data_IF_412110163121
#
_entry.id   IF_412110163121
#
_cell.length_a   1.000
_cell.length_b   1.000
_cell.length_c   1.000
_cell.angle_alpha   90.00
_cell.angle_beta   90.00
_cell.angle_gamma   90.00
#
_symmetry.space_group_name_H-M   'P 1'
#
loop_
_entity.id
_entity.type
_entity.pdbx_description
1 polymer ?
#
# COMPACT_ATOMS: atom_id res chain seq x y z
N UNK A 1 -6.48 -13.16 -25.58
CA UNK A 1 -6.79 -12.10 -23.96
C UNK A 1 -5.41 -12.93 -23.51
N UNK A 2 -4.28 -12.40 -23.09
CA UNK A 2 -3.70 -13.17 -22.43
C UNK A 2 -4.68 -14.29 -21.01
N UNK A 3 -4.47 -15.41 -21.47
CA UNK A 3 -4.73 -16.28 -20.56
C UNK A 3 -4.27 -15.81 -18.66
N UNK A 4 -5.26 -14.97 -17.98
CA UNK A 4 -4.41 -14.77 -16.89
C UNK A 4 -4.45 -15.76 -16.11
N UNK A 5 -2.99 -16.24 -15.52
CA UNK A 5 -2.93 -17.36 -14.84
C UNK A 5 -3.30 -17.00 -12.99
N UNK A 6 -3.79 -18.18 -12.78
CA UNK A 6 -4.05 -18.10 -11.38
C UNK A 6 -2.93 -18.05 -10.98
N UNK A 7 -2.36 -16.95 -9.35
CA UNK A 7 -1.25 -17.34 -8.98
C UNK A 7 -1.50 -17.99 -7.99
N UNK A 8 -2.48 -18.00 -6.91
CA UNK A 8 -2.75 -18.45 -6.08
C UNK A 8 -4.82 -18.70 -5.93
N UNK A 9 -5.21 -19.91 -5.54
CA UNK A 9 -6.11 -19.80 -5.12
C UNK A 9 -6.63 -19.35 -3.78
N UNK A 10 -7.73 -19.12 -3.27
CA UNK A 10 -7.59 -18.54 -1.55
C UNK A 10 -7.45 -20.36 -1.09
N UNK A 11 -6.61 -20.49 0.24
CA UNK A 11 -6.42 -21.69 0.76
C UNK A 11 -7.81 -21.89 1.33
N UNK A 12 -8.33 -23.31 1.37
CA UNK A 12 -9.33 -23.59 2.62
C UNK A 12 -9.64 -23.46 3.76
N UNK A 13 -10.65 -22.37 3.70
CA UNK A 13 -10.69 -21.98 4.91
C UNK A 13 -10.60 -20.44 5.07
N UNK A 14 -10.05 -20.26 4.14
CA UNK A 14 -9.45 -18.41 3.87
C UNK A 14 -10.63 -18.19 2.87
N UNK A 15 -11.11 -16.52 2.62
CA UNK A 15 -12.16 -16.12 1.29
C UNK A 15 -11.24 -14.67 1.81
N UNK A 16 -12.05 -13.43 0.51
CA UNK A 16 -11.90 -12.56 0.21
C UNK A 16 -10.24 -12.09 0.53
N UNK A 17 -9.32 -12.56 -0.73
CA UNK A 17 -8.05 -11.91 -0.37
C UNK A 17 -8.41 -10.41 -0.92
N UNK A 18 -7.15 -9.92 -0.17
CA UNK A 18 -7.40 -8.17 -0.24
C UNK A 18 -5.82 -7.70 -0.87
N UNK A 19 -5.47 -7.49 0.65
CA UNK A 19 -3.69 -6.65 0.41
C UNK A 19 -3.08 -7.44 0.32
N UNK A 20 -2.11 -7.07 -0.28
CA UNK A 20 -0.55 -7.82 -0.97
C UNK A 20 0.65 -7.14 -0.79
N UNK A 21 1.45 -8.19 0.24
CA UNK A 21 2.63 -6.95 0.46
C UNK A 21 3.83 -8.14 -0.06
N UNK A 22 5.08 -7.78 -0.95
CA UNK A 22 5.69 -8.32 -1.60
C UNK A 22 7.22 -7.90 -1.35
N UNK A 23 8.10 -8.48 -0.74
CA UNK A 23 9.39 -8.77 -0.32
C UNK A 23 9.80 -9.76 -1.08
N UNK A 24 11.27 -9.23 -1.51
CA UNK A 24 12.09 -10.21 -2.06
C UNK A 24 10.43 -11.30 -3.34
N UNK A 25 11.62 -12.14 -2.89
CA UNK A 25 10.29 -13.55 -3.41
C UNK A 25 8.81 -14.15 -2.55
N UNK A 26 8.37 -13.42 -1.67
CA UNK A 26 7.58 -13.90 -0.59
C UNK A 26 6.97 -12.42 -1.33
N UNK A 27 5.43 -13.42 -0.77
CA UNK A 27 4.47 -12.37 -1.13
C UNK A 27 3.29 -13.00 -0.07
N UNK A 28 2.54 -11.75 0.85
CA UNK A 28 1.63 -12.03 1.97
C UNK A 28 0.52 -11.49 1.36
N UNK A 29 -0.21 -12.11 1.30
CA UNK A 29 -1.68 -11.72 1.38
C UNK A 29 -2.62 -11.94 2.15
N UNK A 30 -3.33 -10.82 2.82
CA UNK A 30 -4.56 -10.74 4.00
C UNK A 30 -5.72 -11.40 2.84
N UNK A 31 -6.73 -12.13 4.03
CA UNK A 31 -7.58 -12.68 3.44
C UNK A 31 -8.54 -11.77 4.58
N UNK A 32 -9.73 -11.25 4.33
CA UNK A 32 -10.81 -10.76 5.55
C UNK A 32 -11.46 -11.82 5.88
N UNK A 33 -11.92 -13.02 5.25
CA UNK A 33 -12.63 -14.21 6.28
C UNK A 33 -14.24 -13.45 6.53
N UNK A 34 -14.91 -12.76 5.88
CA UNK A 34 -16.05 -12.00 5.92
C UNK A 34 -15.70 -11.34 7.43
N UNK A 35 -15.00 -11.17 7.76
CA UNK A 35 -15.07 -10.27 8.87
C UNK A 35 -15.72 -8.59 8.76
N UNK A 36 -16.26 -7.94 9.22
CA UNK A 36 -16.82 -6.78 8.75
C UNK A 36 -15.79 -5.63 8.98
N UNK A 37 -15.61 -4.57 8.18
CA UNK A 37 -14.33 -3.50 8.01
C UNK A 37 -14.67 -2.63 9.14
N UNK A 38 -16.11 -2.76 10.35
CA UNK A 38 -15.94 -1.86 11.34
C UNK A 38 -15.21 -2.31 12.48
N UNK A 39 -14.98 -3.52 12.51
CA UNK A 39 -14.56 -4.49 13.69
C UNK A 39 -15.46 -5.13 14.38
N UNK A 40 -16.89 -4.80 13.72
CA UNK A 40 -18.37 -5.92 14.28
C UNK A 40 -18.06 -6.68 13.83
N UNK A 41 -18.27 -7.73 15.10
CA UNK A 41 -17.95 -9.23 14.99
C UNK A 41 -19.50 -9.61 13.78
N UNK A 42 -18.98 -10.16 12.45
CA UNK A 42 -19.73 -10.84 11.81
C UNK A 42 -20.15 -12.15 12.65
N UNK A 43 -21.13 -12.54 12.69
CA UNK A 43 -22.14 -13.78 12.97
C UNK A 43 -20.98 -14.84 13.33
N UNK A 44 -20.53 -15.04 14.61
CA UNK A 44 -19.51 -16.52 15.02
C UNK A 44 -17.83 -15.79 15.24
N UNK A 45 -17.91 -15.05 15.40
CA UNK A 45 -16.30 -14.64 16.20
C UNK A 45 -15.17 -14.39 15.57
N UNK A 46 -15.72 -14.94 14.15
CA UNK A 46 -14.94 -14.71 12.59
C UNK A 46 -13.25 -13.92 13.19
N UNK A 47 -12.01 -14.25 12.53
CA UNK A 47 -10.81 -13.68 12.27
C UNK A 47 -9.78 -14.10 10.74
N UNK A 48 -9.07 -12.68 10.41
CA UNK A 48 -9.20 -13.02 9.36
C UNK A 48 -7.62 -13.76 9.32
N UNK A 49 -6.83 -13.57 8.21
CA UNK A 49 -5.60 -14.92 7.89
C UNK A 49 -4.81 -13.88 7.36
N UNK A 50 -3.47 -13.97 6.92
CA UNK A 50 -2.73 -14.08 6.31
C UNK A 50 -2.10 -14.82 5.74
N UNK A 51 -1.71 -15.12 4.76
CA UNK A 51 -1.22 -16.64 4.22
C UNK A 51 0.39 -15.85 3.50
N UNK A 52 1.91 -16.74 3.65
CA UNK A 52 2.56 -16.36 2.62
C UNK A 52 2.74 -17.17 1.67
N UNK A 53 3.05 -16.99 0.41
CA UNK A 53 3.21 -17.86 -0.64
C UNK A 53 4.73 -17.31 -1.20
N UNK A 54 5.27 -18.20 -2.23
CA UNK A 54 6.49 -18.21 -2.88
C UNK A 54 6.07 -17.39 -4.14
N UNK A 55 7.13 -16.59 -4.43
CA UNK A 55 6.95 -15.91 -5.70
C UNK A 55 6.42 -17.22 -7.11
N UNK A 56 6.03 -18.07 -6.98
CA UNK A 56 5.13 -18.99 -7.82
C UNK A 56 3.63 -19.02 -7.20
N UNK A 57 3.30 -19.02 -6.18
CA UNK A 57 1.70 -19.24 -5.26
C UNK A 57 1.92 -20.32 -4.51
N UNK A 58 2.79 -20.70 -3.88
CA UNK A 58 2.93 -22.06 -3.25
C UNK A 58 2.64 -21.53 -1.50
N UNK A 59 1.83 -21.82 -0.63
CA UNK A 59 1.56 -21.76 0.82
C UNK A 59 3.17 -22.15 0.95
N UNK A 60 3.53 -21.35 1.67
CA UNK A 60 4.94 -21.32 2.95
C UNK A 60 4.49 -21.44 4.25
N UNK A 61 3.63 -20.19 4.46
CA UNK A 61 3.32 -20.22 5.85
C UNK A 61 1.88 -19.38 5.96
N UNK A 62 0.82 -19.90 7.17
CA UNK A 62 -0.44 -19.20 7.22
C UNK A 62 -0.90 -19.13 8.94
N UNK A 63 -0.94 -17.58 8.83
CA UNK A 63 -0.94 -16.75 10.19
C UNK A 63 -2.78 -16.41 10.53
N UNK A 64 -3.32 -17.42 10.79
CA UNK A 64 -5.15 -17.45 11.33
C UNK A 64 -5.09 -16.80 12.50
N UNK A 65 -6.55 -16.15 12.59
CA UNK A 65 -6.68 -15.78 14.39
C UNK A 65 -6.43 -14.71 13.76
N UNK A 66 -6.26 -13.28 13.23
CA UNK A 66 -5.91 -12.30 13.14
C UNK A 66 -7.47 -11.14 13.62
N UNK A 67 -7.54 -10.70 14.44
CA UNK A 67 -8.68 -10.04 14.96
C UNK A 67 -9.16 -9.06 13.95
N UNK A 68 -10.06 -9.01 14.09
CA UNK A 68 -10.75 -7.98 13.01
C UNK A 68 -10.55 -8.36 11.44
N UNK A 69 -11.02 -7.34 10.91
CA UNK A 69 -10.80 -7.37 9.05
C UNK A 69 -9.57 -6.85 8.19
N UNK A 70 -8.29 -7.67 8.06
CA UNK A 70 -7.28 -7.39 7.55
C UNK A 70 -7.06 -6.77 6.20
N UNK A 71 -7.21 -5.22 6.54
CA UNK A 71 -6.63 -4.51 5.04
C UNK A 71 -5.79 -3.96 4.47
N UNK A 72 -4.93 -3.57 5.63
CA UNK A 72 -3.93 -3.32 5.81
C UNK A 72 -2.71 -4.20 5.39
N UNK A 73 -1.29 -4.25 4.74
CA UNK A 73 -0.59 -4.95 4.88
C UNK A 73 0.80 -4.45 4.50
N UNK A 74 1.95 -4.24 4.98
CA UNK A 74 3.41 -3.82 4.98
C UNK A 74 4.28 -4.95 6.05
N UNK A 75 5.60 -5.09 5.46
CA UNK A 75 6.41 -5.98 5.73
C UNK A 75 7.36 -4.76 5.98
N UNK A 76 8.01 -4.82 7.30
CA UNK A 76 8.97 -3.95 8.12
C UNK A 76 10.35 -4.20 7.78
N UNK A 77 11.36 -3.10 7.74
CA UNK A 77 12.97 -3.58 7.42
C UNK A 77 13.35 -4.10 8.08
N UNK A 78 12.32 -4.91 9.68
CA UNK A 78 13.09 -5.19 10.81
C UNK A 78 12.56 -6.83 10.32
N UNK A 79 12.00 -6.77 9.15
CA UNK A 79 12.15 -8.57 8.56
C UNK A 79 10.41 -8.86 9.36
N UNK A 80 9.23 -7.81 9.88
CA UNK A 80 8.16 -8.45 10.55
C UNK A 80 7.19 -7.86 9.45
N UNK A 81 6.23 -8.64 9.55
CA UNK A 81 5.14 -8.42 9.29
C UNK A 81 4.17 -7.47 9.45
N UNK A 82 3.36 -6.30 9.24
CA UNK A 82 2.22 -5.30 10.05
C UNK A 82 0.86 -5.78 8.93
N UNK A 83 -0.01 -5.75 9.73
CA UNK A 83 -1.61 -6.06 9.59
C UNK A 83 -2.07 -4.86 10.39
N UNK A 84 -2.71 -3.80 9.57
CA UNK A 84 -3.95 -2.84 10.24
C UNK A 84 -5.36 -3.50 9.63
N UNK A 85 -6.03 -3.65 11.01
CA UNK A 85 -7.03 -4.08 10.89
C UNK A 85 -8.79 -3.05 11.05
N UNK A 86 -9.50 -3.66 10.62
CA UNK A 86 -10.62 -2.84 10.24
C UNK A 86 -10.54 -1.33 10.16
N UNK A 87 -10.62 -0.91 9.03
CA UNK A 87 -10.35 0.12 8.25
C UNK A 87 -11.61 1.09 8.22
N UNK A 88 -12.90 0.51 8.70
CA UNK A 88 -13.93 1.22 8.80
C UNK A 88 -14.29 2.08 10.61
N UNK A 89 -13.45 1.56 11.41
CA UNK A 89 -13.43 1.61 12.40
C UNK A 89 -12.81 0.93 13.42
N UNK A 90 -13.07 0.85 15.08
CA UNK A 90 -11.98 -0.26 16.27
C UNK A 90 -10.95 -0.70 15.83
N UNK A 91 -9.78 0.44 15.03
CA UNK A 91 -8.75 -0.34 14.60
C UNK A 91 -8.02 -1.02 15.25
N UNK A 92 -7.29 -1.79 14.83
CA UNK A 92 -6.23 -2.47 15.99
C UNK A 92 -5.24 -2.87 14.56
N UNK A 93 -4.01 -3.09 14.85
CA UNK A 93 -2.51 -3.43 14.19
C UNK A 93 -2.28 -4.65 14.92
N UNK A 94 -1.81 -5.57 14.16
CA UNK A 94 -1.15 -7.00 14.62
C UNK A 94 0.14 -7.07 14.22
N UNK A 95 1.38 -6.74 15.13
CA UNK A 95 2.42 -7.61 14.07
C UNK A 95 2.85 -8.96 14.47
N UNK A 96 3.33 -9.54 12.81
CA UNK A 96 3.71 -10.93 12.91
C UNK A 96 5.04 -11.16 12.86
N UNK A 97 5.49 -11.81 13.43
CA UNK A 97 7.22 -12.61 13.39
C UNK A 97 6.88 -14.11 11.89
N UNK A 98 7.55 -13.70 10.51
CA UNK A 98 6.67 -14.63 9.68
C UNK A 98 7.64 -16.06 10.11
N UNK A 99 8.87 -15.86 10.80
CA UNK A 99 10.01 -17.09 11.25
C UNK A 99 9.61 -17.89 12.07
N UNK A 100 8.53 -17.20 13.40
CA UNK A 100 7.97 -17.98 14.49
C UNK A 100 6.55 -17.93 14.47
N UNK A 101 5.97 -17.51 13.52
CA UNK A 101 4.34 -17.37 13.85
C UNK A 101 3.79 -16.70 14.96
N UNK A 102 4.79 -16.11 15.97
CA UNK A 102 4.45 -14.91 17.08
C UNK A 102 3.89 -13.34 16.50
N UNK A 103 2.82 -13.37 17.17
CA UNK A 103 1.88 -12.38 17.03
C UNK A 103 1.81 -11.15 17.92
N UNK A 104 1.90 -10.37 17.81
CA UNK A 104 1.69 -9.20 19.02
C UNK A 104 0.85 -8.07 18.87
N UNK A 105 -0.74 -7.77 18.99
CA UNK A 105 -1.83 -6.85 19.05
C UNK A 105 -1.33 -5.75 19.67
N UNK A 106 -1.49 -4.44 19.13
CA UNK A 106 -1.14 -3.28 19.34
C UNK A 106 -2.98 -2.34 19.16
N UNK A 107 -3.23 -2.17 20.39
CA UNK A 107 -4.62 -1.07 20.50
C UNK A 107 -4.43 0.33 19.85
N UNK A 108 -4.90 0.86 18.95
CA UNK A 108 -5.40 2.33 18.23
C UNK A 108 -6.01 3.14 19.60
N UNK A 109 -5.52 4.32 19.51
CA UNK A 109 -6.70 5.14 20.69
C UNK A 109 -8.17 4.86 19.54
N UNK A 110 -8.95 4.87 20.59
CA UNK A 110 -10.31 4.76 20.44
C UNK A 110 -11.28 5.50 21.01
N UNK A 111 -12.22 6.96 20.67
CA UNK A 111 -12.33 6.69 19.41
C UNK A 111 -11.02 7.19 18.44
N UNK A 112 -10.95 7.24 17.19
CA UNK A 112 -9.75 7.47 16.45
C UNK A 112 -9.84 9.20 16.31
N UNK A 113 -9.33 10.01 15.88
CA UNK A 113 -9.04 11.74 15.68
C UNK A 113 -10.10 11.74 14.62
N UNK A 114 -10.33 11.20 13.59
CA UNK A 114 -11.04 11.04 12.24
C UNK A 114 -12.51 10.41 12.45
N UNK A 115 -12.78 9.61 13.65
CA UNK A 115 -13.79 8.87 13.55
C UNK A 115 -14.11 7.45 12.74
N UNK A 116 -12.96 7.28 11.92
CA UNK A 116 -12.96 6.12 11.25
C UNK A 116 -11.45 5.06 12.03
N UNK A 117 -11.05 3.82 10.76
CA UNK A 117 -9.94 3.23 10.68
C UNK A 117 -9.22 3.67 10.03
N UNK A 118 -8.05 2.46 10.60
CA UNK A 118 -7.21 2.82 8.94
C UNK A 118 -6.75 1.35 8.39
N UNK A 119 -6.07 1.77 7.14
CA UNK A 119 -6.32 0.77 6.30
C UNK A 119 -4.83 0.83 5.77
N UNK A 120 -4.31 0.93 4.31
CA UNK A 120 -3.39 0.92 3.72
C UNK A 120 -1.56 1.14 4.98
N UNK A 121 -1.16 0.11 4.53
CA UNK A 121 0.13 0.52 5.70
C UNK A 121 1.71 0.47 4.76
N UNK A 122 2.13 1.39 5.31
CA UNK A 122 3.22 1.34 4.19
C UNK A 122 4.80 2.13 5.27
N UNK A 123 5.99 1.60 4.79
CA UNK A 123 7.53 1.86 5.61
C UNK A 123 8.35 2.53 4.71
N UNK A 124 8.30 4.04 5.45
CA UNK A 124 9.36 4.73 4.37
C UNK A 124 10.38 5.62 5.25
N UNK A 125 11.39 5.29 4.60
CA UNK A 125 12.49 6.13 5.84
C UNK A 125 12.54 5.78 7.33
N UNK A 126 12.40 4.50 7.78
CA UNK A 126 12.45 3.92 8.75
C UNK A 126 11.45 4.57 9.70
N UNK A 127 10.31 4.99 9.40
CA UNK A 127 8.54 5.16 9.71
C UNK A 127 7.52 4.54 9.05
N UNK A 128 6.80 3.63 10.12
CA UNK A 128 5.66 3.50 9.36
C UNK A 128 4.26 4.23 9.36
N UNK A 129 3.54 4.17 8.48
CA UNK A 129 2.62 5.12 8.08
C UNK A 129 1.27 4.45 7.49
N UNK A 130 0.15 4.94 8.18
CA UNK A 130 -1.22 4.34 7.96
C UNK A 130 -1.66 5.62 6.81
N UNK A 131 -2.71 5.21 6.45
CA UNK A 131 -4.07 5.95 5.40
C UNK A 131 -5.49 5.91 6.91
N UNK A 132 -5.64 7.45 7.03
CA UNK A 132 -7.20 7.23 8.09
C UNK A 132 -8.42 7.24 7.06
N UNK A 133 -8.67 5.84 7.19
CA UNK A 133 -10.35 5.94 6.48
C UNK A 133 -11.26 6.22 6.71
N UNK A 134 -12.56 6.27 6.39
CA UNK A 134 -13.86 5.44 6.45
C UNK A 134 -14.21 6.89 7.79
N UNK A 135 -13.52 8.23 7.42
CA UNK A 135 -13.78 9.10 8.86
C UNK A 135 -15.07 9.73 8.70
N UNK A 136 -15.37 10.01 10.10
CA UNK A 136 -17.21 10.73 10.86
C UNK A 136 -17.33 11.16 10.03
N UNK A 137 -18.77 11.62 9.52
CA UNK A 137 -19.22 12.85 8.61
C UNK A 137 -19.23 14.09 9.59
N UNK A 138 -18.13 13.96 10.93
CA UNK A 138 -18.17 14.63 11.80
C UNK A 138 -17.07 16.13 11.71
N UNK A 139 -16.34 15.39 10.31
CA UNK A 139 -15.20 16.48 9.69
C UNK A 139 -15.95 17.37 8.74
N UNK A 140 -17.38 17.80 8.55
CA UNK A 140 -17.89 18.34 7.50
C UNK A 140 -17.69 19.84 8.13
N UNK A 141 -16.50 20.90 7.44
CA UNK A 141 -16.45 22.44 8.19
C UNK A 141 -17.20 22.68 7.20
N UNK A 142 -18.79 23.05 7.95
CA UNK A 142 -19.83 23.93 7.29
C UNK A 142 -20.90 23.19 6.05
N UNK A 143 -20.71 22.03 6.45
CA UNK A 143 -22.18 21.63 5.40
C UNK A 143 -21.54 21.77 4.04
N UNK A 144 -20.22 21.56 3.52
CA UNK A 144 -19.30 21.86 2.38
C UNK A 144 -18.57 20.23 2.02
N UNK A 145 -18.99 19.29 2.48
CA UNK A 145 -18.39 17.75 2.05
C UNK A 145 -16.83 18.33 2.54
N UNK A 146 -16.24 19.03 3.56
CA UNK A 146 -14.75 19.20 3.35
C UNK A 146 -13.72 18.40 4.51
N UNK A 147 -13.17 17.28 4.50
CA UNK A 147 -12.49 16.66 5.53
C UNK A 147 -11.57 17.26 6.02
N UNK A 148 -11.37 17.94 7.42
CA UNK A 148 -10.90 18.28 8.04
C UNK A 148 -9.76 17.55 8.96
N UNK A 149 -9.83 16.27 9.12
CA UNK A 149 -9.34 15.47 9.99
C UNK A 149 -7.84 15.20 9.11
N UNK A 150 -7.23 14.50 9.68
CA UNK A 150 -5.75 13.81 9.07
C UNK A 150 -5.59 12.92 8.36
N UNK A 151 -5.32 12.45 7.15
CA UNK A 151 -5.98 11.85 6.17
C UNK A 151 -4.48 10.30 5.98
N UNK A 152 -3.38 10.88 6.52
CA UNK A 152 -2.08 10.46 6.66
C UNK A 152 -1.91 10.31 8.23
N UNK A 153 -1.02 9.12 8.75
CA UNK A 153 -0.98 8.91 9.91
C UNK A 153 0.29 8.15 10.02
N UNK A 154 1.43 8.69 11.13
CA UNK A 154 2.90 8.21 11.18
C UNK A 154 2.34 7.06 12.47
N UNK A 155 2.64 6.16 12.35
CA UNK A 155 2.83 5.29 13.46
C UNK A 155 3.80 4.68 14.21
N UNK A 156 3.54 4.95 15.56
CA UNK A 156 4.47 4.03 16.27
C UNK A 156 4.22 3.04 17.12
N UNK A 157 5.18 2.19 17.82
CA UNK A 157 4.24 1.39 18.79
C UNK A 157 4.88 1.56 20.37
N UNK A 158 3.99 1.12 20.94
CA UNK A 158 4.45 1.03 22.48
C UNK A 158 3.93 -0.42 23.12
N UNK A 159 5.67 -1.46 22.80
CA UNK A 159 5.18 -2.82 23.31
C UNK A 159 5.42 -2.46 25.44
N UNK A 160 5.87 -1.41 25.65
CA UNK A 160 5.58 -1.17 27.64
C UNK A 160 4.31 -1.13 28.25
N UNK A 161 3.24 -0.43 26.97
CA UNK A 161 1.99 -0.24 28.25
C UNK A 161 1.82 -1.45 27.82
N UNK A 162 0.68 -1.64 28.79
CA UNK A 162 -0.56 -3.27 28.91
C UNK A 162 -2.14 -2.30 29.09
N UNK A 163 -2.65 -3.41 27.88
CA UNK A 163 -2.37 -3.37 26.49
C UNK A 163 -1.47 -2.98 26.07
N UNK A 164 -0.46 -3.65 24.79
CA UNK A 164 0.19 -2.79 23.82
C UNK A 164 -0.62 -1.82 23.19
N UNK A 165 0.12 -0.97 22.76
CA UNK A 165 -1.08 0.50 22.17
C UNK A 165 0.05 1.00 20.71
N UNK A 166 -0.93 1.68 19.98
CA UNK A 166 0.02 2.11 18.62
C UNK A 166 -0.70 4.03 19.48
N UNK A 167 0.44 4.46 19.02
CA UNK A 167 0.60 6.04 18.37
C UNK A 167 0.33 6.16 17.34
N UNK A 168 -0.52 7.48 17.08
CA UNK A 168 -1.21 7.57 15.68
C UNK A 168 -0.96 8.99 15.68
N UNK A 169 -0.48 9.47 15.13
CA UNK A 169 0.36 11.51 15.00
C UNK A 169 -0.40 11.33 13.39
N UNK A 170 -1.00 12.47 13.08
CA UNK A 170 -1.83 12.78 12.05
C UNK A 170 -0.39 14.00 11.04
N UNK A 171 0.24 13.24 10.35
CA UNK A 171 0.76 14.27 9.37
C UNK A 171 0.67 15.08 8.02
N UNK A 172 -0.83 14.57 7.34
CA UNK A 172 -0.92 14.87 6.28
C UNK A 172 -2.73 15.40 6.60
N UNK A 173 -3.64 16.46 6.30
CA UNK A 173 -4.70 16.72 6.82
C UNK A 173 -5.70 16.40 5.00
N UNK A 174 -6.90 16.36 5.63
CA UNK A 174 -7.48 16.30 4.25
C UNK A 174 -8.03 17.34 3.55
N UNK A 175 -8.36 18.91 4.05
CA UNK A 175 -7.92 19.55 3.48
C UNK A 175 -6.57 20.63 3.08
N UNK A 176 -5.73 19.74 3.69
CA UNK A 176 -4.35 20.59 2.99
C UNK A 176 -4.41 21.06 1.84
N UNK A 177 -3.41 22.22 1.39
CA UNK A 177 -3.18 22.70 0.07
C UNK A 177 -2.38 21.83 -0.83
N UNK A 178 -3.37 21.59 -1.85
CA UNK A 178 -2.88 20.47 -2.89
C UNK A 178 -2.65 21.25 -4.66
N UNK A 179 -1.99 20.63 -5.29
CA UNK A 179 -1.46 21.05 -6.62
C UNK A 179 -2.27 20.07 -7.37
N UNK A 180 -2.95 20.45 -8.46
CA UNK A 180 -3.52 19.47 -9.60
C UNK A 180 -2.03 18.92 -10.35
N UNK A 181 -1.86 17.98 -10.55
CA UNK A 181 -0.69 17.25 -11.42
C UNK A 181 -0.82 17.34 -12.64
N UNK A 182 -1.89 17.41 -12.94
CA UNK A 182 -2.14 17.46 -14.45
C UNK A 182 -1.21 18.55 -15.27
N UNK A 183 -2.51 19.96 -14.05
CA UNK A 183 -1.94 21.22 -15.04
C UNK A 183 -1.47 22.37 -14.26
N UNK A 184 -0.83 21.56 -12.96
CA UNK A 184 0.31 22.73 -11.59
C UNK A 184 -0.42 23.08 -11.23
N UNK A 185 -1.68 23.29 -11.62
CA UNK A 185 -2.74 24.52 -10.55
C UNK A 185 -3.16 24.41 -9.45
N UNK A 186 -2.90 25.57 -8.11
CA UNK A 186 -3.17 25.00 -6.96
C UNK A 186 -4.84 24.35 -6.90
N UNK A 187 -5.44 23.81 -6.27
CA UNK A 187 -6.78 23.33 -5.87
C UNK A 187 -7.43 23.82 -5.17
N UNK A 188 -8.59 24.34 -5.73
CA UNK A 188 -9.95 25.17 -4.52
C UNK A 188 -10.28 24.31 -3.74
N UNK A 189 -10.35 23.53 -3.50
CA UNK A 189 -11.12 22.28 -2.88
C UNK A 189 -9.92 20.98 -2.88
N UNK A 190 -8.90 20.97 -2.16
CA UNK A 190 -8.12 19.46 -1.70
C UNK A 190 -8.90 18.89 -1.04
N UNK A 191 -9.44 17.39 -1.53
CA UNK A 191 -10.20 17.18 -0.63
C UNK A 191 -9.71 15.65 -0.70
N UNK A 192 -8.99 15.18 0.53
CA UNK A 192 -8.62 13.58 0.60
C UNK A 192 -9.77 13.09 1.89
N UNK A 193 -10.65 12.38 1.17
CA UNK A 193 -12.52 11.56 2.02
C UNK A 193 -11.84 10.64 2.44
N UNK A 194 -11.72 9.57 1.75
CA UNK A 194 -11.56 8.38 2.25
C UNK A 194 -10.24 7.58 1.62
N UNK A 195 -9.11 7.61 2.04
CA UNK A 195 -8.01 7.36 1.55
C UNK A 195 -7.82 5.98 1.96
N UNK A 196 -7.96 5.00 1.16
CA UNK A 196 -8.45 3.20 1.63
C UNK A 196 -6.69 2.93 1.61
N UNK A 197 -6.46 2.74 0.28
CA UNK A 197 -4.68 2.77 -0.09
C UNK A 197 -3.87 3.62 -0.15
N UNK A 198 -2.59 3.01 0.84
CA UNK A 198 -1.33 3.32 0.89
C UNK A 198 -0.33 2.98 0.05
N UNK A 199 0.96 3.42 -0.86
CA UNK A 199 1.69 2.57 -1.20
C UNK A 199 2.88 3.60 -1.72
N UNK A 200 3.66 3.16 -2.41
CA UNK A 200 5.26 4.18 -2.12
C UNK A 200 5.56 3.63 -3.96
N UNK A 201 5.30 5.41 -4.17
CA UNK A 201 6.02 5.68 -5.81
C UNK A 201 7.47 5.22 -6.18
N UNK A 202 7.32 4.99 -7.38
CA UNK A 202 8.70 4.63 -7.71
C UNK A 202 9.81 5.63 -7.27
N UNK A 203 9.63 7.08 -6.95
CA UNK A 203 10.16 8.41 -6.74
C UNK A 203 10.61 8.16 -5.41
N UNK A 204 10.05 7.08 -4.40
CA UNK A 204 10.38 7.08 -3.13
C UNK A 204 9.04 8.26 -2.47
N UNK A 205 8.02 8.67 -3.09
CA UNK A 205 6.87 9.40 -2.17
C UNK A 205 5.84 7.87 -1.78
N UNK A 206 5.05 8.93 -0.87
CA UNK A 206 3.78 8.01 -0.80
C UNK A 206 2.36 8.68 -1.49
N UNK A 207 1.74 7.55 -1.95
CA UNK A 207 0.79 7.60 -2.66
C UNK A 207 -0.40 7.21 -1.52
N UNK A 208 -1.58 8.23 -1.76
CA UNK A 208 -2.91 7.41 -0.80
C UNK A 208 -3.73 7.19 -2.52
N UNK A 209 -4.53 6.37 -2.64
CA UNK A 209 -5.80 6.44 -3.11
C UNK A 209 -7.48 6.40 -2.61
N UNK A 210 -7.64 7.70 -3.38
CA UNK A 210 -9.04 8.41 -2.44
C UNK A 210 -10.53 7.81 -3.21
N UNK A 211 -10.33 6.60 -2.19
CA UNK A 211 -11.98 5.82 -3.03
C UNK A 211 -13.18 6.81 -3.40
N UNK A 212 -13.53 7.60 -2.30
CA UNK A 212 -14.45 8.30 -2.50
C UNK A 212 -14.60 9.75 -3.03
N UNK A 213 -13.22 10.14 -3.47
CA UNK A 213 -13.31 11.29 -4.26
C UNK A 213 -12.71 11.26 -5.65
N UNK A 214 -12.46 10.13 -6.11
CA UNK A 214 -12.08 9.18 -7.19
C UNK A 214 -11.13 10.25 -7.78
N UNK A 215 -9.56 10.28 -7.06
CA UNK A 215 -8.30 10.74 -6.93
C UNK A 215 -7.24 10.21 -6.25
N UNK A 216 -5.81 9.75 -7.18
CA UNK A 216 -4.71 9.97 -5.90
C UNK A 216 -4.12 11.03 -5.54
N UNK A 217 -3.57 10.88 -4.55
CA UNK A 217 -2.72 12.01 -3.96
C UNK A 217 -0.86 11.50 -3.80
N UNK A 218 -0.32 12.43 -4.47
CA UNK A 218 1.28 11.78 -3.77
C UNK A 218 1.37 12.91 -3.14
N UNK A 219 2.53 12.19 -2.39
CA UNK A 219 3.14 13.16 -0.73
C UNK A 219 4.10 13.19 -0.67
N UNK A 220 4.68 14.33 -1.76
CA UNK A 220 6.57 14.30 -1.99
C UNK A 220 7.36 14.31 -0.76
N UNK A 221 8.46 13.55 -0.82
CA UNK A 221 9.67 14.23 0.35
C UNK A 221 8.72 13.86 1.71
N UNK A 222 8.29 12.68 2.44
CA UNK A 222 7.66 12.20 3.47
C UNK A 222 8.25 12.29 4.42
N UNK A 223 9.72 12.34 4.52
CA UNK A 223 10.47 12.74 5.49
C UNK A 223 10.11 14.14 5.94
N UNK A 224 10.52 15.03 4.95
CA UNK A 224 10.13 16.08 5.91
C UNK A 224 8.99 16.61 6.34
N UNK A 225 8.06 15.45 6.36
CA UNK A 225 6.95 15.54 7.48
C UNK A 225 7.32 15.96 8.65
N UNK A 226 7.33 16.64 9.69
CA UNK A 226 7.78 17.25 11.04
C UNK A 226 6.51 17.40 11.55
N UNK A 227 5.69 16.83 12.42
CA UNK A 227 4.94 17.33 13.57
C UNK A 227 3.15 17.60 13.32
N UNK A 228 2.77 17.57 14.68
CA UNK A 228 1.44 17.91 14.41
C UNK A 228 1.32 19.32 14.35
N UNK A 229 0.09 19.81 13.36
CA UNK A 229 -0.03 21.47 12.73
C UNK A 229 1.00 21.80 11.67
N UNK A 230 0.89 21.21 10.58
CA UNK A 230 -0.07 22.04 9.89
C UNK A 230 1.27 23.26 8.73
N UNK A 231 2.06 23.22 8.81
CA UNK A 231 3.28 24.02 8.47
C UNK A 231 4.11 23.64 7.33
N UNK A 232 4.04 22.74 6.96
CA UNK A 232 4.82 21.62 5.79
C UNK A 232 4.21 21.39 4.28
N UNK A 233 2.88 21.23 4.27
CA UNK A 233 2.02 20.60 3.73
C UNK A 233 1.82 20.80 1.97
N UNK A 234 2.36 22.51 2.19
CA UNK A 234 1.65 22.81 0.59
C UNK A 234 2.39 23.22 -0.28
N UNK A 235 3.83 22.66 -0.49
CA UNK A 235 5.16 22.31 -1.42
C UNK A 235 4.92 20.83 -1.37
N UNK A 236 3.97 19.78 -1.56
CA UNK A 236 4.48 18.50 -1.16
C UNK A 236 3.36 17.74 -1.67
N UNK A 237 1.90 18.12 -1.34
CA UNK A 237 0.72 16.94 -2.19
C UNK A 237 0.59 17.26 -3.75
N UNK A 238 0.45 16.30 -4.04
CA UNK A 238 0.32 16.14 -5.70
C UNK A 238 -1.03 15.33 -6.07
N UNK A 239 -2.01 16.17 -6.74
CA UNK A 239 -3.43 15.18 -6.65
C UNK A 239 -3.56 15.09 -7.97
N UNK A 240 -4.31 14.11 -8.38
CA UNK A 240 -4.77 13.67 -9.61
C UNK A 240 -6.29 13.09 -9.71
N UNK A 241 -7.25 13.48 -10.12
CA UNK A 241 -8.49 13.02 -10.74
C UNK A 241 -8.50 12.12 -11.23
N UNK A 242 -8.86 11.17 -10.94
CA UNK A 242 -8.67 9.85 -11.86
C UNK A 242 -10.36 9.87 -12.39
N UNK A 243 -9.88 8.96 -14.10
CA UNK A 243 -11.18 9.05 -14.54
C UNK A 243 -10.99 7.64 -16.23
N UNK A 244 -12.22 7.06 -16.64
CA UNK A 244 -12.14 6.52 -17.76
C UNK A 244 -12.45 7.22 -18.82
N UNK A 245 -12.35 6.48 -19.86
CA UNK A 245 -12.68 7.68 -21.19
C UNK A 245 -13.65 6.38 -22.02
N UNK A 246 -15.22 6.64 -22.13
CA UNK A 246 -15.85 6.17 -22.87
C UNK A 246 -16.75 6.36 -24.23
N UNK A 247 -16.13 6.33 -25.64
CA UNK A 247 -16.71 7.52 -26.37
C UNK A 247 -16.27 8.72 -26.41
N UNK A 248 -15.37 8.99 -26.18
CA UNK A 248 -14.60 10.52 -25.38
C UNK A 248 -15.38 11.13 -23.88
N UNK A 249 -15.87 10.42 -23.46
CA UNK A 249 -16.52 10.85 -22.19
C UNK A 249 -15.59 10.70 -20.90
N UNK A 250 -15.17 11.87 -20.53
CA UNK A 250 -14.69 11.31 -19.07
C UNK A 250 -15.55 11.27 -17.71
N UNK A 251 -15.10 9.94 -17.34
CA UNK A 251 -16.83 9.32 -15.73
C UNK A 251 -15.14 9.23 -15.05
N UNK A 252 -15.80 9.69 -13.70
CA UNK A 252 -15.00 9.98 -12.87
C UNK A 252 -14.83 7.66 -12.32
N UNK A 253 -13.65 7.91 -11.66
CA UNK A 253 -13.43 6.57 -11.75
C UNK A 253 -12.91 6.15 -10.28
N UNK A 254 -13.19 5.14 -9.01
CA UNK A 254 -13.07 5.06 -7.95
C UNK A 254 -11.84 3.84 -7.83
N UNK A 255 -10.75 3.86 -7.27
CA UNK A 255 -9.95 2.88 -7.05
C UNK A 255 -9.68 2.43 -5.72
N UNK A 256 -9.45 1.33 -5.63
CA UNK A 256 -9.40 0.55 -4.23
C UNK A 256 -7.90 0.96 -4.01
N UNK A 257 -7.15 0.20 -4.80
CA UNK A 257 -5.38 -0.42 -4.34
C UNK A 257 -4.83 0.75 -5.93
N UNK A 258 -3.55 1.15 -5.74
CA UNK A 258 -2.96 1.77 -6.90
C UNK A 258 -1.10 0.95 -6.41
N UNK A 259 -0.85 0.21 -7.41
CA UNK A 259 0.38 -0.53 -7.39
C UNK A 259 1.54 0.10 -8.97
N UNK A 260 2.86 -0.37 -8.66
CA UNK A 260 3.46 -0.04 -9.51
C UNK A 260 4.87 -1.02 -10.11
N UNK A 261 4.97 -1.15 -11.27
CA UNK A 261 5.88 -1.95 -11.95
C UNK A 261 6.71 -2.00 -11.72
N UNK A 262 7.57 -2.16 -10.45
CA UNK A 262 9.02 -1.66 -10.52
C UNK A 262 10.42 -2.06 -11.51
N UNK A 263 9.58 -3.13 -12.12
CA UNK A 263 10.70 -2.94 -13.23
C UNK A 263 10.08 -3.43 -14.62
N UNK A 264 10.80 -3.74 -16.10
CA UNK A 264 10.51 -3.79 -17.27
C UNK A 264 9.60 -5.39 -17.11
N UNK A 265 10.73 -6.45 -16.20
CA UNK A 265 10.38 -7.98 -16.02
C UNK A 265 10.25 -8.19 -14.78
N UNK A 266 8.76 -9.01 -14.69
CA UNK A 266 8.17 -9.34 -13.37
C UNK A 266 6.58 -9.87 -13.71
N UNK A 267 6.16 -10.06 -12.17
CA UNK A 267 5.01 -9.99 -12.55
C UNK A 267 4.05 -9.46 -11.43
N UNK A 268 3.01 -9.07 -12.49
CA UNK A 268 1.86 -7.86 -11.08
C UNK A 268 0.92 -9.10 -10.95
N UNK A 269 0.62 -9.22 -9.94
CA UNK A 269 0.12 -9.79 -8.92
C UNK A 269 -1.86 -8.78 -8.73
N UNK A 270 -2.49 -9.71 -8.51
CA UNK A 270 -4.32 -8.75 -8.37
C UNK A 270 -5.15 -9.78 -7.70
N UNK A 271 -5.44 -9.31 -6.12
CA UNK A 271 -6.65 -10.19 -5.75
C UNK A 271 -7.94 -9.01 -5.96
N UNK A 272 -8.77 -10.59 -6.45
CA UNK A 272 -9.90 -10.38 -7.04
C UNK A 272 -11.17 -11.02 -5.60
N UNK A 273 -11.24 -9.98 -4.78
CA UNK A 273 -12.18 -10.08 -3.74
C UNK A 273 -13.18 -11.24 -3.57
N UNK A 274 -14.01 -11.35 -4.31
CA UNK A 274 -15.69 -11.86 -5.01
C UNK A 274 -15.06 -13.39 -5.43
N UNK A 275 -14.01 -13.14 -6.15
CA UNK A 275 -13.84 -14.74 -6.96
C UNK A 275 -12.76 -15.23 -6.58
N UNK A 276 -12.34 -15.19 -5.21
CA UNK A 276 -11.58 -15.28 -3.89
C UNK A 276 -10.33 -16.12 -4.78
N UNK A 277 -9.58 -15.16 -5.61
CA UNK A 277 -8.41 -15.73 -6.78
C UNK A 277 -7.34 -14.61 -6.59
N UNK A 278 -6.33 -14.58 -6.40
CA UNK A 278 -4.99 -13.85 -6.97
C UNK A 278 -4.74 -14.04 -7.84
N UNK A 279 -5.10 -13.23 -9.29
CA UNK A 279 -4.50 -13.50 -10.80
C UNK A 279 -2.91 -13.12 -10.37
N UNK A 280 -1.97 -13.63 -11.52
CA UNK A 280 -0.34 -12.95 -11.57
C UNK A 280 -0.83 -12.48 -13.22
N UNK A 281 -0.34 -11.34 -13.45
CA UNK A 281 -0.21 -11.14 -14.86
C UNK A 281 1.32 -10.89 -15.22
N UNK A 282 1.68 -11.14 -17.03
CA UNK A 282 2.78 -11.00 -17.18
C UNK A 282 3.00 -10.01 -18.90
N UNK A 283 3.35 -9.41 -19.37
CA UNK A 283 3.41 -8.05 -19.73
C UNK A 283 4.57 -9.15 -21.27
N UNK A 284 4.05 -9.81 -22.12
CA UNK A 284 5.03 -10.24 -23.24
C UNK A 284 6.23 -9.52 -23.97
N UNK A 285 6.07 -7.95 -23.73
CA UNK A 285 6.80 -6.96 -24.08
C UNK A 285 7.33 -6.73 -23.01
N UNK A 286 7.33 -6.75 -21.95
CA UNK A 286 7.89 -6.48 -20.39
C UNK A 286 6.93 -5.24 -20.34
N UNK A 287 6.88 -5.06 -19.03
CA UNK A 287 6.07 -3.99 -18.67
C UNK A 287 6.62 -2.63 -18.56
N UNK A 288 5.92 -1.41 -18.44
CA UNK A 288 6.53 0.20 -18.60
C UNK A 288 7.28 -0.19 -17.06
N UNK A 289 8.61 0.35 -17.35
CA UNK A 289 9.25 0.52 -15.76
C UNK A 289 8.27 1.70 -15.25
N UNK A 290 8.01 1.42 -14.03
CA UNK A 290 7.56 2.78 -12.64
C UNK A 290 5.71 2.52 -13.87
N UNK A 291 5.29 1.81 -14.55
CA UNK A 291 3.92 1.61 -14.67
C UNK A 291 2.99 1.45 -13.80
N UNK A 292 2.07 2.85 -13.78
CA UNK A 292 1.43 2.20 -12.38
C UNK A 292 0.04 1.96 -12.83
N UNK A 293 -0.76 1.12 -12.24
CA UNK A 293 -1.73 0.30 -12.06
C UNK A 293 -2.84 0.64 -10.80
N UNK A 294 -3.87 0.64 -11.42
CA UNK A 294 -5.12 0.53 -10.25
C UNK A 294 -6.59 -0.58 -10.40
N UNK A 295 -6.64 -0.92 -9.22
CA UNK A 295 -8.08 -1.45 -8.85
C UNK A 295 -8.99 -0.60 -9.07
N UNK A 296 -9.42 -0.60 -10.33
CA UNK A 296 -10.78 0.39 -10.52
C UNK A 296 -12.27 -0.55 -10.07
N UNK A 297 -12.74 -0.05 -8.86
CA UNK A 297 -13.95 -0.39 -8.01
C UNK A 297 -15.29 -0.40 -8.78
N UNK A 298 -15.04 1.17 -9.63
CA UNK A 298 -16.15 1.27 -10.24
C UNK A 298 -16.59 0.55 -11.03
N UNK A 299 -15.60 0.32 -12.41
CA UNK A 299 -15.77 -0.59 -13.38
C UNK A 299 -15.27 -2.26 -13.20
N UNK A 300 -14.74 -2.55 -11.80
CA UNK A 300 -14.62 -3.97 -11.83
C UNK A 300 -13.31 -4.26 -12.86
N UNK A 301 -12.32 -3.36 -13.19
CA UNK A 301 -10.95 -3.32 -13.71
C UNK A 301 -10.06 -3.49 -13.32
N UNK A 302 -8.53 -3.99 -13.52
CA UNK A 302 -7.58 -3.45 -13.63
C UNK A 302 -7.08 -2.76 -14.22
N UNK A 303 -7.05 -1.35 -14.24
CA UNK A 303 -6.76 -0.57 -14.93
C UNK A 303 -5.13 0.09 -15.16
N UNK A 304 -4.18 0.44 -16.35
CA UNK A 304 -3.27 1.08 -16.26
C UNK A 304 -3.51 2.68 -16.46
N UNK A 305 -2.60 3.19 -15.07
CA UNK A 305 -2.82 4.39 -14.77
C UNK A 305 -1.99 5.28 -15.48
N UNK A 306 -2.02 6.16 -16.19
CA UNK A 306 -1.69 7.53 -16.59
C UNK A 306 -1.59 8.77 -15.56
N UNK A 307 0.06 8.39 -14.86
CA UNK A 307 -0.09 9.09 -13.56
C UNK A 307 0.26 10.36 -14.00
N UNK A 308 0.42 11.00 -15.52
CA UNK A 308 0.41 12.52 -15.28
C UNK A 308 -0.72 12.82 -15.76
N UNK A 309 -1.84 12.34 -16.07
CA UNK A 309 -3.46 12.92 -17.08
C UNK A 309 -4.44 12.08 -15.78
N UNK A 310 -4.03 10.89 -15.19
CA UNK A 310 -5.26 10.43 -14.45
C UNK A 310 -6.14 9.75 -15.12
N UNK A 311 -5.50 9.30 -16.59
CA UNK A 311 -6.80 8.10 -17.11
C UNK A 311 -6.38 6.87 -16.79
N UNK A 312 -7.74 6.33 -16.54
CA UNK A 312 -7.37 5.06 -16.34
C UNK A 312 -7.55 4.37 -17.87
N UNK A 313 -6.85 3.53 -18.32
CA UNK A 313 -6.97 2.34 -19.65
C UNK A 313 -7.10 1.02 -19.26
N UNK A 314 -8.26 0.23 -19.27
CA UNK A 314 -8.31 -0.96 -18.84
C UNK A 314 -7.23 -1.83 -19.75
N UNK A 315 -7.03 -2.92 -18.52
CA UNK A 315 -6.21 -4.11 -18.77
C UNK A 315 -6.75 -5.09 -18.91
N UNK A 316 -7.32 -5.10 -17.94
CA UNK A 316 -8.21 -6.39 -17.21
C UNK A 316 -9.53 -6.06 -16.95
N UNK A 317 -10.35 -6.60 -17.37
CA UNK A 317 -11.91 -7.13 -17.11
C UNK A 317 -12.67 -7.89 -16.88
N UNK A 318 -14.55 -7.19 -16.40
CA UNK A 318 -14.78 -8.68 -15.77
C UNK A 318 -14.07 -9.33 -14.67
N UNK A 319 -13.97 -8.80 -13.65
CA UNK A 319 -13.53 -9.47 -12.01
C UNK A 319 -14.57 -8.75 -11.08
N UNK A 320 -14.75 -9.07 -9.95
CA UNK A 320 -15.70 -9.19 -9.32
C UNK A 320 -15.70 -8.30 -8.01
N UNK A 321 -14.50 -7.77 -7.63
CA UNK A 321 -14.26 -6.98 -7.25
C UNK A 321 -12.41 -6.97 -7.32
N UNK A 322 -11.80 -6.04 -7.83
CA UNK A 322 -10.44 -5.81 -7.80
C UNK A 322 -9.58 -5.05 -6.23
N UNK A 323 -8.44 -5.57 -5.90
CA UNK A 323 -7.82 -4.79 -4.73
C UNK A 323 -7.08 -4.93 -4.66
N UNK A 324 -5.97 -5.60 -3.30
CA UNK A 324 -4.19 -5.57 -3.37
C UNK A 324 -4.18 -5.63 -4.90
N UNK A 325 -2.69 -4.69 -5.05
CA UNK A 325 -2.20 -5.29 -5.91
C UNK A 325 -0.55 -4.95 -5.83
N UNK A 326 0.27 -6.30 -6.11
CA UNK A 326 2.17 -6.57 -5.82
C UNK A 326 2.66 -6.24 -6.96
N UNK A 327 3.74 -6.22 -6.52
CA UNK A 327 4.80 -6.53 -7.89
C UNK A 327 5.68 -7.55 -7.80
N UNK A 328 5.95 -8.44 -8.01
CA UNK A 328 7.27 -9.50 -8.06
C UNK A 328 8.48 -8.97 -9.33
N UNK A 329 9.62 -8.21 -8.83
CA UNK A 329 10.27 -8.18 -10.07
C UNK A 329 11.15 -9.16 -9.89
N UNK A 330 11.74 -9.29 -11.22
CA UNK A 330 12.30 -10.46 -11.62
C UNK A 330 13.94 -10.26 -10.91
N UNK A 331 14.59 -11.15 -10.52
CA UNK A 331 15.24 -10.60 -9.71
C UNK A 331 16.82 -10.19 -10.95
N UNK A 332 17.09 -10.99 -11.89
CA UNK A 332 17.79 -10.63 -13.13
C UNK A 332 17.38 -9.66 -14.14
N UNK A 333 16.57 -8.88 -13.39
CA UNK A 333 16.20 -7.47 -14.03
C UNK A 333 16.43 -6.17 -13.28
N UNK A 334 16.56 -6.32 -11.51
CA UNK A 334 17.07 -5.31 -10.77
C UNK A 334 18.27 -5.02 -10.99
N UNK A 335 19.26 -3.63 -11.50
CA UNK A 335 20.33 -3.47 -11.30
C UNK A 335 20.59 -3.73 -9.64
N UNK A 336 21.97 -4.01 -9.47
CA UNK A 336 22.17 -4.64 -8.28
C UNK A 336 22.07 -2.78 -7.43
N UNK A 337 21.39 -2.84 -6.64
CA UNK A 337 21.65 -1.49 -5.92
C UNK A 337 23.12 -0.68 -5.66
N UNK A 338 22.85 0.18 -5.72
CA UNK A 338 24.32 0.77 -6.20
C UNK A 338 24.24 0.64 -4.50
N UNK A 339 25.36 -0.36 -3.78
CA UNK A 339 25.95 -0.94 -2.70
C UNK A 339 26.16 0.72 -2.09
N UNK A 340 25.55 0.68 -0.96
CA UNK A 340 25.64 1.91 -0.05
C UNK A 340 27.21 2.27 -0.06
N UNK A 341 27.46 3.03 -0.71
CA UNK A 341 29.16 3.30 -0.61
C UNK A 341 29.46 3.94 1.02
N UNK A 342 29.52 3.09 2.29
CA UNK A 342 29.88 2.92 2.93
C UNK A 342 30.80 4.16 3.22
N UNK A 343 30.92 5.60 3.41
CA UNK A 343 31.97 6.32 3.67
C UNK A 343 32.46 5.77 4.72
N UNK A 344 33.35 4.99 4.48
CA UNK A 344 34.59 4.64 5.43
C UNK A 344 35.38 6.11 6.13
N UNK A 345 34.73 6.77 7.05
CA UNK A 345 36.09 8.15 6.88
C UNK A 345 37.32 7.93 7.26
N UNK A 346 37.85 9.14 6.94
CA UNK A 346 39.64 8.92 6.83
C UNK A 346 40.32 8.71 8.45
N UNK A 347 40.67 7.59 8.12
CA UNK A 347 41.49 7.15 9.36
C UNK A 347 42.15 5.55 8.75
N UNK A 348 43.67 6.33 8.33
CA UNK A 348 45.16 5.89 7.72
C UNK A 348 44.89 5.41 6.41
N UNK A 349 45.78 5.84 5.92
CA UNK A 349 46.29 5.36 4.49
C UNK A 349 47.25 3.99 4.91
N UNK A 350 47.65 3.24 4.57
CA UNK A 350 48.14 2.30 4.12
C UNK A 350 48.45 1.12 2.91
N UNK A 351 49.29 1.37 2.17
CA UNK A 351 49.46 -0.08 1.19
C UNK A 351 48.27 -0.73 0.70
N UNK A 352 48.12 -0.64 -0.52
CA UNK A 352 47.49 -1.89 -1.52
C UNK A 352 48.92 -2.28 -2.17
N UNK A 353 49.61 -3.32 -2.41
CA UNK A 353 50.59 -4.43 -2.93
C UNK A 353 49.58 -4.98 -3.85
N UNK A 354 49.96 -4.94 -5.18
CA UNK A 354 49.48 -5.41 -6.66
C UNK A 354 50.07 -6.82 -6.39
N UNK A 355 49.56 -7.76 -6.14
CA UNK A 355 49.79 -9.09 -6.38
C UNK A 355 49.09 -9.52 -7.82
N UNK A 356 50.07 -9.57 -8.61
CA UNK A 356 49.55 -9.76 -9.99
C UNK A 356 49.75 -11.39 -9.99
N UNK A 357 49.19 -12.13 -10.14
CA UNK A 357 49.40 -13.62 -10.33
C UNK A 357 49.36 -13.40 -12.08
N UNK A 358 50.93 -13.94 -12.40
CA UNK A 358 50.82 -14.17 -13.69
C UNK A 358 51.70 -16.14 -13.53
N UNK A 359 50.65 -16.84 -14.40
CA UNK A 359 51.13 -18.31 -14.71
C UNK A 359 51.96 -18.70 -15.63
N UNK A 360 53.17 -19.30 -15.67
CA UNK A 360 53.81 -19.91 -16.39
C UNK A 360 54.19 -21.54 -16.08
N UNK A 361 53.95 -22.30 -16.89
CA UNK A 361 54.13 -23.08 -16.83
C UNK A 361 55.90 -23.56 -16.90
N UNK A 362 56.18 -24.50 -16.19
CA UNK A 362 56.95 -25.48 -16.54
C UNK A 362 57.63 -26.12 -15.42
#
# INVERSE_FOLDING_TARGET
MPEEPVFATAPAGTTAPDDIAVVGSNVFIGYGNGVAGDGSYGPNGLTSTVVEYSSHGTVENTFAGIPGHVEGLAVGPDGLLYTDENEDGNSHLTVINPSSGAMTQYGYPNPSVHGGGFDGLQFINGFLYASGSNPDNGGDVGGNNINSHPVLYRIGLDSNSYPSTVTAQGVVWGNDPAINKATGSALSNPNIFDPDSLDVTPGGNLLLANESGATVTEIMNPNSITGVNGAAASAVLKTLNLYTLSGGVQTPANTDETGFATSAKGTLLLADVKNNIVYQLTAANGFGLNQAFSADKTNHWLDTLNFNTGLLTPVVTGLGQPAGIGFIADPASTLPEPAGLALLGPAGAWLLLLCRRTRRWA
#
